data_IF_623833932709
#
_entry.id   IF_623833932709
#
_cell.length_a   1.000
_cell.length_b   1.000
_cell.length_c   1.000
_cell.angle_alpha   90.00
_cell.angle_beta   90.00
_cell.angle_gamma   90.00
#
_symmetry.space_group_name_H-M   'P 1'
#
loop_
_entity.id
_entity.type
_entity.pdbx_description
1 polymer ?
#
# COMPACT_ATOMS: atom_id res chain seq x y z
N UNK A 1 9.92 -23.87 -17.19
CA UNK A 1 8.85 -23.67 -16.53
C UNK A 1 7.39 -23.09 -17.81
N UNK A 2 6.30 -23.57 -17.98
CA UNK A 2 5.01 -22.99 -18.92
C UNK A 2 4.52 -21.98 -18.82
N UNK A 3 4.45 -20.90 -19.85
CA UNK A 3 3.75 -19.34 -19.68
C UNK A 3 2.27 -20.19 -18.70
N UNK A 4 1.81 -20.98 -19.10
CA UNK A 4 0.44 -21.35 -18.56
C UNK A 4 0.47 -21.02 -16.74
N UNK A 5 1.68 -22.47 -16.37
CA UNK A 5 2.08 -21.87 -15.18
C UNK A 5 1.88 -20.79 -14.43
N UNK A 6 2.70 -20.35 -15.52
CA UNK A 6 3.41 -18.39 -14.82
C UNK A 6 1.71 -17.77 -14.66
N UNK A 7 1.29 -17.58 -15.36
CA UNK A 7 0.02 -16.45 -15.49
C UNK A 7 -0.94 -17.10 -14.51
N UNK A 8 -1.42 -18.48 -14.49
CA UNK A 8 -1.90 -19.04 -13.18
C UNK A 8 -1.32 -18.37 -11.98
N UNK A 9 0.10 -18.72 -11.55
CA UNK A 9 0.42 -18.46 -10.46
C UNK A 9 0.18 -17.14 -10.12
N UNK A 10 1.13 -16.03 -11.59
CA UNK A 10 0.30 -14.80 -10.93
C UNK A 10 -0.92 -14.26 -10.94
N UNK A 11 -1.82 -14.36 -11.26
CA UNK A 11 -3.17 -14.51 -11.00
C UNK A 11 -3.86 -15.10 -9.63
N UNK A 12 -3.34 -16.09 -9.09
CA UNK A 12 -3.21 -16.87 -7.89
C UNK A 12 -2.62 -16.09 -6.83
N UNK A 13 -1.63 -15.65 -6.61
CA UNK A 13 -1.02 -14.53 -6.07
C UNK A 13 -1.08 -12.92 -5.93
N UNK A 14 -1.91 -12.80 -6.80
CA UNK A 14 -2.87 -11.22 -7.07
C UNK A 14 -4.63 -11.66 -6.81
N UNK A 15 -5.05 -12.73 -6.41
CA UNK A 15 -6.51 -13.34 -6.71
C UNK A 15 -7.82 -12.59 -7.27
N UNK A 16 -7.00 -12.46 -8.93
CA UNK A 16 -7.57 -11.85 -9.67
C UNK A 16 -8.06 -12.67 -10.51
N UNK A 17 -9.05 -12.29 -11.38
CA UNK A 17 -9.63 -13.33 -12.63
C UNK A 17 -8.47 -12.83 -13.82
N UNK A 18 -8.95 -13.85 -14.90
CA UNK A 18 -8.32 -13.71 -16.30
C UNK A 18 -8.32 -13.02 -16.92
N UNK A 19 -9.49 -11.87 -16.85
CA UNK A 19 -10.12 -10.80 -17.42
C UNK A 19 -9.52 -9.79 -16.80
N UNK A 20 -9.81 -9.58 -15.51
CA UNK A 20 -8.55 -8.58 -14.89
C UNK A 20 -7.67 -8.73 -15.24
N UNK A 21 -6.24 -9.54 -15.37
CA UNK A 21 -5.46 -9.87 -15.32
C UNK A 21 -5.03 -9.19 -16.94
N UNK A 22 -5.65 -9.67 -17.80
CA UNK A 22 -5.68 -9.09 -19.44
C UNK A 22 -5.57 -7.67 -19.68
N UNK A 23 -6.89 -7.09 -18.68
CA UNK A 23 -7.54 -5.44 -18.67
C UNK A 23 -5.63 -4.66 -18.19
N UNK A 24 -5.52 -5.62 -16.93
CA UNK A 24 -3.92 -4.84 -16.12
C UNK A 24 -2.94 -4.96 -17.37
N UNK A 25 -2.33 -5.72 -17.82
CA UNK A 25 -1.65 -5.97 -18.96
C UNK A 25 -2.18 -5.08 -20.24
N UNK A 26 -2.75 -4.62 -20.53
CA UNK A 26 -3.49 -4.41 -21.87
C UNK A 26 -3.42 -5.07 -22.80
N UNK A 27 -3.65 -6.45 -22.75
CA UNK A 27 -3.57 -7.71 -23.84
C UNK A 27 -5.19 -8.17 -23.96
N UNK A 28 -5.81 -8.84 -24.89
CA UNK A 28 -7.29 -9.20 -24.65
C UNK A 28 -7.41 -10.61 -23.87
N UNK A 29 -8.94 -10.62 -23.01
CA UNK A 29 -9.15 -11.82 -22.47
C UNK A 29 -8.36 -13.09 -23.07
N UNK A 30 -8.83 -12.98 -24.40
CA UNK A 30 -8.59 -14.79 -25.10
C UNK A 30 -7.38 -14.72 -25.28
N UNK A 31 -6.07 -13.82 -25.33
CA UNK A 31 -4.61 -14.38 -25.50
C UNK A 31 -5.12 -14.75 -24.16
N UNK A 32 -4.99 -14.68 -22.75
CA UNK A 32 -5.00 -14.87 -21.46
C UNK A 32 -5.15 -16.19 -21.40
N UNK A 33 -6.37 -16.22 -21.66
CA UNK A 33 -6.96 -17.59 -21.88
C UNK A 33 -6.49 -18.64 -22.77
N UNK A 34 -6.10 -18.17 -23.99
CA UNK A 34 -4.97 -19.78 -24.53
C UNK A 34 -3.88 -19.76 -23.72
N UNK A 35 -3.39 -18.88 -23.40
CA UNK A 35 -2.14 -18.82 -22.99
C UNK A 35 -2.29 -20.15 -22.07
N UNK A 36 -3.32 -19.64 -20.76
CA UNK A 36 -3.28 -20.54 -19.74
C UNK A 36 -3.69 -21.83 -20.32
N UNK A 37 -4.38 -22.25 -21.46
CA UNK A 37 -4.90 -23.47 -22.02
C UNK A 37 -3.67 -24.53 -22.35
N UNK A 38 -2.50 -23.93 -22.58
CA UNK A 38 -1.77 -24.11 -23.60
C UNK A 38 -1.66 -24.42 -25.02
N UNK A 39 -3.15 -23.18 -25.48
CA UNK A 39 -3.50 -23.15 -27.09
C UNK A 39 -2.59 -22.06 -27.58
N UNK A 40 -1.78 -21.59 -26.93
CA UNK A 40 -1.31 -20.21 -27.43
C UNK A 40 0.05 -19.80 -26.83
N UNK A 41 1.31 -20.13 -27.20
CA UNK A 41 2.59 -20.42 -26.50
C UNK A 41 3.23 -17.91 -27.26
N UNK A 42 2.68 -17.40 -26.08
CA UNK A 42 3.35 -16.19 -26.47
C UNK A 42 5.06 -16.25 -26.53
N UNK A 43 4.75 -15.06 -27.73
CA UNK A 43 6.19 -14.34 -27.93
C UNK A 43 7.15 -13.91 -26.38
N UNK A 44 8.17 -14.07 -26.46
CA UNK A 44 9.14 -13.65 -25.58
C UNK A 44 8.62 -11.96 -25.32
N UNK A 45 8.55 -11.23 -25.97
CA UNK A 45 8.18 -9.77 -26.04
C UNK A 45 6.30 -9.94 -25.23
N UNK A 46 5.57 -10.45 -25.52
CA UNK A 46 4.26 -10.58 -25.59
C UNK A 46 4.27 -11.02 -23.99
N UNK A 47 5.35 -12.00 -23.58
CA UNK A 47 5.38 -12.65 -21.95
C UNK A 47 5.82 -11.37 -21.28
N UNK A 48 6.93 -11.23 -21.43
CA UNK A 48 7.58 -9.93 -20.48
C UNK A 48 6.58 -9.02 -20.72
N UNK A 49 6.20 -8.64 -21.47
CA UNK A 49 5.15 -7.45 -21.13
C UNK A 49 3.99 -7.25 -20.48
N UNK A 50 3.89 -9.04 -20.56
CA UNK A 50 2.71 -9.06 -18.91
C UNK A 50 3.33 -9.34 -18.03
N UNK A 51 4.63 -9.99 -17.74
CA UNK A 51 5.40 -9.72 -16.05
C UNK A 51 5.73 -8.46 -16.07
N UNK A 52 6.20 -7.41 -17.04
CA UNK A 52 6.03 -6.05 -16.46
C UNK A 52 5.09 -5.54 -15.75
N UNK A 53 4.02 -5.26 -16.82
CA UNK A 53 2.60 -5.08 -15.83
C UNK A 53 2.03 -5.51 -15.04
N UNK A 54 2.21 -6.93 -14.84
CA UNK A 54 1.90 -6.93 -13.08
C UNK A 54 2.73 -7.43 -12.60
N UNK A 55 3.62 -6.82 -12.26
CA UNK A 55 4.76 -6.35 -11.72
C UNK A 55 5.53 -7.83 -11.11
N UNK A 56 6.03 -8.48 -11.93
CA UNK A 56 6.57 -9.79 -11.79
C UNK A 56 7.72 -9.77 -12.80
N UNK A 57 8.75 -10.29 -12.20
CA UNK A 57 9.60 -11.01 -12.94
C UNK A 57 10.11 -12.20 -12.71
N UNK A 58 10.92 -13.04 -13.80
CA UNK A 58 11.14 -14.33 -13.86
C UNK A 58 12.86 -14.27 -13.18
N UNK A 59 12.67 -15.22 -11.89
CA UNK A 59 13.99 -15.73 -11.52
C UNK A 59 13.99 -16.79 -11.64
N UNK A 60 15.20 -17.42 -12.18
CA UNK A 60 14.99 -18.55 -12.60
C UNK A 60 14.29 -19.36 -13.06
N UNK A 61 13.55 -20.29 -12.84
CA UNK A 61 12.56 -21.04 -13.07
C UNK A 61 11.27 -20.07 -12.48
N UNK A 62 11.05 -19.64 -11.68
CA UNK A 62 10.01 -18.88 -10.82
C UNK A 62 9.42 -17.82 -11.33
N UNK A 63 8.13 -17.33 -10.91
CA UNK A 63 7.91 -16.17 -10.81
C UNK A 63 8.35 -15.25 -9.61
N UNK A 64 8.43 -14.14 -9.38
CA UNK A 64 8.49 -13.31 -8.16
C UNK A 64 8.13 -11.97 -8.29
N UNK A 65 7.30 -11.73 -7.28
CA UNK A 65 7.61 -9.90 -7.47
C UNK A 65 8.41 -9.31 -7.54
N UNK A 66 7.98 -7.97 -8.23
CA UNK A 66 9.67 -7.07 -8.77
C UNK A 66 10.36 -6.56 -7.81
N UNK A 67 9.57 -6.14 -6.19
CA UNK A 67 9.77 -5.41 -5.05
C UNK A 67 9.55 -3.91 -5.60
N UNK A 68 8.78 -3.71 -6.30
CA UNK A 68 8.78 -2.26 -6.96
C UNK A 68 7.94 -1.41 -5.97
N UNK A 69 8.50 -0.67 -5.23
CA UNK A 69 8.35 0.20 -4.09
C UNK A 69 7.22 1.17 -4.43
N UNK A 70 7.69 1.87 -5.59
CA UNK A 70 6.67 2.68 -6.61
C UNK A 70 5.08 2.16 -6.38
N UNK A 71 4.87 1.23 -6.43
CA UNK A 71 3.24 0.53 -6.61
C UNK A 71 2.38 0.98 -4.98
N UNK A 72 3.28 0.69 -4.22
CA UNK A 72 2.39 1.12 -2.62
C UNK A 72 2.72 2.55 -2.58
N UNK A 73 3.73 3.48 -3.18
CA UNK A 73 3.41 4.49 -3.09
C UNK A 73 2.17 5.17 -4.02
N UNK A 74 2.05 4.89 -5.01
CA UNK A 74 0.72 5.00 -5.53
C UNK A 74 -0.30 4.54 -5.83
N UNK A 75 -0.47 3.23 -4.90
CA UNK A 75 -1.50 2.83 -3.98
C UNK A 75 -1.85 4.10 -2.90
N UNK A 76 -0.56 4.13 -2.12
CA UNK A 76 -0.98 5.16 -0.85
C UNK A 76 -1.82 6.38 -1.24
N UNK A 77 -1.31 7.02 -2.11
CA UNK A 77 -2.04 8.46 -3.09
C UNK A 77 -3.41 7.84 -3.26
N UNK A 78 -3.77 7.23 -4.03
CA UNK A 78 -5.00 6.87 -4.43
C UNK A 78 -5.97 6.63 -2.82
N UNK A 79 -5.41 5.93 -1.69
CA UNK A 79 -6.00 5.79 -0.40
C UNK A 79 -6.29 6.80 0.35
N UNK A 80 -4.97 7.55 0.44
CA UNK A 80 -5.38 8.88 0.89
C UNK A 80 -6.77 9.66 0.90
N UNK A 81 -6.68 9.86 -0.68
CA UNK A 81 -8.12 10.92 -1.49
C UNK A 81 -8.90 10.17 -1.38
N UNK A 82 -9.14 8.49 -1.45
CA UNK A 82 -10.56 8.07 -0.90
C UNK A 82 -10.70 8.54 0.40
N UNK A 83 -10.22 7.87 1.47
CA UNK A 83 -10.20 8.22 2.76
C UNK A 83 -10.40 9.66 3.10
N UNK A 84 -9.42 10.30 2.79
CA UNK A 84 -9.90 12.04 2.99
C UNK A 84 -11.23 12.20 2.70
N UNK A 85 -11.60 11.81 1.51
CA UNK A 85 -13.14 11.55 1.37
C UNK A 85 -14.49 10.77 1.99
N UNK A 86 -14.05 9.66 2.85
CA UNK A 86 -15.01 8.88 3.43
C UNK A 86 -14.65 9.46 5.21
N UNK A 87 -13.74 9.82 5.80
CA UNK A 87 -13.72 10.55 6.75
C UNK A 87 -14.08 11.83 6.99
N UNK A 88 -14.43 12.78 5.66
CA UNK A 88 -14.60 14.00 5.67
C UNK A 88 -16.37 13.82 5.75
N UNK A 89 -16.90 12.93 4.76
CA UNK A 89 -18.21 12.33 5.15
C UNK A 89 -19.00 11.79 6.44
N UNK A 90 -18.14 10.72 6.96
CA UNK A 90 -18.55 10.33 8.70
C UNK A 90 -18.67 11.30 9.75
N UNK A 91 -17.62 12.48 9.43
CA UNK A 91 -18.22 13.73 10.66
C UNK A 91 -19.47 14.49 10.32
N UNK A 92 -19.81 14.37 9.33
CA UNK A 92 -21.22 15.29 8.64
C UNK A 92 -22.41 15.15 9.37
N UNK A 93 -23.14 15.41 10.26
CA UNK A 93 -24.57 14.98 10.46
C UNK A 93 -25.52 15.53 9.03
N UNK A 94 -26.46 14.33 9.04
CA UNK A 94 -27.26 14.33 7.49
C UNK A 94 -28.34 15.20 7.62
N UNK A 95 -27.52 16.47 7.43
CA UNK A 95 -28.75 17.42 6.50
C UNK A 95 -28.51 17.29 5.24
N UNK A 96 -30.12 16.36 4.66
CA UNK A 96 -30.10 17.04 3.48
C UNK A 96 -29.56 17.44 2.04
N UNK A 97 -28.71 17.44 1.64
CA UNK A 97 -28.19 18.48 -0.25
C UNK A 97 -27.43 17.35 -0.73
N UNK A 98 -28.23 17.38 -1.77
CA UNK A 98 -27.75 16.81 -3.40
C UNK A 98 -26.52 16.24 -3.35
N UNK A 99 -26.73 14.88 -4.02
CA UNK A 99 -25.25 13.70 -4.46
C UNK A 99 -24.57 15.15 -4.87
N UNK A 100 -23.18 15.08 -4.76
CA UNK A 100 -22.40 15.79 -5.80
C UNK A 100 -22.29 15.00 -7.16
N UNK A 101 -22.81 15.33 -8.17
CA UNK A 101 -22.38 14.97 -9.27
C UNK A 101 -20.87 15.25 -9.34
N UNK A 102 -20.42 13.75 -9.15
CA UNK A 102 -19.04 13.75 -8.24
C UNK A 102 -17.85 14.58 -8.58
N UNK A 103 -17.42 15.35 -7.65
CA UNK A 103 -15.90 15.45 -7.84
C UNK A 103 -15.59 14.40 -8.23
N UNK A 104 -14.34 14.11 -9.36
CA UNK A 104 -13.53 12.80 -9.31
C UNK A 104 -12.78 13.07 -8.65
N UNK A 105 -12.65 11.93 -7.39
CA UNK A 105 -12.25 11.95 -6.10
C UNK A 105 -10.32 11.91 -6.29
N UNK A 106 -10.15 11.42 -7.91
CA UNK A 106 -8.86 11.45 -8.04
C UNK A 106 -8.63 12.26 -8.97
N UNK A 107 -9.34 13.31 -9.58
CA UNK A 107 -9.09 14.16 -10.66
C UNK A 107 -7.71 14.88 -10.06
N UNK A 108 -6.87 14.83 -9.16
CA UNK A 108 -5.22 15.67 -8.57
C UNK A 108 -4.98 14.51 -8.40
N UNK A 109 -4.88 13.48 -9.07
CA UNK A 109 -3.36 12.43 -8.51
C UNK A 109 -2.52 13.22 -9.82
N UNK A 110 -1.46 13.60 -9.29
CA UNK A 110 0.17 14.03 -9.85
C UNK A 110 1.39 13.36 -9.36
N UNK A 111 2.08 12.75 -9.82
CA UNK A 111 3.26 12.52 -9.60
C UNK A 111 3.91 11.98 -10.53
N UNK A 112 5.08 11.57 -10.06
CA UNK A 112 6.35 10.72 -10.96
C UNK A 112 5.34 9.49 -12.35
N UNK A 113 6.53 9.88 -12.72
CA UNK A 113 6.20 9.10 -14.18
C UNK A 113 5.95 7.45 -14.16
N UNK A 114 6.43 7.27 -12.91
CA UNK A 114 6.64 5.45 -12.31
C UNK A 114 5.09 5.33 -11.77
N UNK A 115 5.05 6.23 -10.54
CA UNK A 115 3.63 6.26 -10.04
C UNK A 115 2.14 6.35 -10.89
N UNK A 116 2.25 7.31 -12.30
CA UNK A 116 1.26 7.24 -13.52
C UNK A 116 1.44 6.00 -14.20
N UNK A 117 2.39 5.09 -14.47
CA UNK A 117 2.24 4.16 -15.05
C UNK A 117 1.59 3.00 -14.34
N UNK A 118 1.80 2.62 -12.51
CA UNK A 118 0.94 2.03 -12.26
C UNK A 118 -0.67 2.50 -11.87
N UNK A 119 -0.82 3.59 -12.02
CA UNK A 119 -2.10 4.49 -12.45
C UNK A 119 -2.98 4.41 -13.13
N UNK A 120 -2.61 4.27 -14.20
CA UNK A 120 -2.62 3.85 -16.03
C UNK A 120 -2.94 1.96 -16.05
N UNK A 121 -2.03 1.16 -15.54
CA UNK A 121 -2.24 -0.20 -15.25
C UNK A 121 -3.88 -0.50 -14.55
N UNK A 122 -3.79 0.46 -12.86
CA UNK A 122 -5.20 -0.33 -12.48
C UNK A 122 -6.09 0.32 -13.34
N UNK A 123 -5.93 1.81 -13.74
CA UNK A 123 -7.25 2.33 -14.76
C UNK A 123 -7.51 1.49 -15.89
N UNK A 124 -7.22 0.12 -16.38
CA UNK A 124 -7.10 -0.23 -17.57
C UNK A 124 -7.59 -1.60 -16.94
N UNK A 125 -7.31 -2.38 -15.91
CA UNK A 125 -7.98 -2.71 -14.91
C UNK A 125 -9.29 -2.52 -14.87
N UNK A 126 -9.65 -1.64 -14.87
CA UNK A 126 -11.21 -1.04 -14.16
C UNK A 126 -11.12 -0.62 -11.99
N UNK A 127 -9.93 -1.31 -11.92
CA UNK A 127 -9.58 -1.00 -10.64
C UNK A 127 -9.90 0.70 -9.93
N UNK A 128 -9.10 1.16 -10.52
CA UNK A 128 -8.97 2.73 -10.35
C UNK A 128 -10.08 3.61 -11.58
N UNK A 129 -10.98 4.49 -11.21
CA UNK A 129 -11.76 5.15 -11.80
C UNK A 129 -12.40 6.33 -11.01
N UNK A 130 -13.02 7.47 -12.01
CA UNK A 130 -13.76 8.20 -11.26
C UNK A 130 -14.83 8.21 -9.98
N UNK A 131 -15.45 7.14 -10.33
CA UNK A 131 -16.18 6.92 -9.35
C UNK A 131 -15.68 5.19 -8.19
N UNK A 132 -14.50 5.77 -7.65
CA UNK A 132 -14.21 4.59 -7.02
C UNK A 132 -14.84 3.50 -6.23
N UNK A 133 -14.58 1.92 -6.47
CA UNK A 133 -15.40 1.03 -5.63
C UNK A 133 -15.07 0.62 -4.41
N UNK A 134 -15.35 -0.14 -3.36
CA UNK A 134 -14.91 -0.70 -2.90
C UNK A 134 -13.98 -1.79 -3.25
N UNK A 135 -14.41 -2.47 -4.20
CA UNK A 135 -13.78 -3.67 -4.54
C UNK A 135 -12.68 -3.45 -5.37
N UNK A 136 -12.83 -2.37 -6.12
CA UNK A 136 -11.55 -1.40 -6.89
C UNK A 136 -10.32 -1.44 -5.86
N UNK A 137 -10.60 -0.49 -5.01
CA UNK A 137 -9.48 -0.14 -3.82
C UNK A 137 -9.14 -0.94 -3.52
N UNK A 138 -9.78 -2.70 -3.09
CA UNK A 138 -9.06 -3.79 -2.49
C UNK A 138 -8.31 -4.39 -3.44
N UNK A 139 -8.49 -4.08 -4.81
CA UNK A 139 -8.02 -5.04 -5.52
C UNK A 139 -6.47 -3.94 -6.05
N UNK A 140 -6.49 -2.79 -5.81
CA UNK A 140 -5.79 -2.43 -6.58
C UNK A 140 -4.41 -2.32 -4.94
N UNK A 141 -4.94 -2.06 -3.74
CA UNK A 141 -4.31 -2.43 -2.64
C UNK A 141 -3.95 -3.20 -2.21
N UNK A 142 -4.72 -4.45 -2.55
CA UNK A 142 -3.88 -5.79 -2.50
C UNK A 142 -2.76 -6.43 -3.33
N UNK A 143 -2.83 -5.73 -4.87
CA UNK A 143 -2.31 -5.79 -5.95
C UNK A 143 -0.78 -5.14 -5.61
N UNK A 144 -0.85 -3.60 -5.07
CA UNK A 144 0.12 -2.74 -4.73
C UNK A 144 1.34 -3.74 -4.02
N UNK A 145 0.70 -4.40 -2.74
CA UNK A 145 1.33 -4.48 -1.78
C UNK A 145 1.55 -6.36 -1.78
N UNK A 146 1.69 -6.78 -2.93
CA UNK A 146 2.22 -8.36 -3.40
C UNK A 146 3.18 -7.80 -4.62
N UNK A 147 3.18 -6.62 -5.09
CA UNK A 147 4.46 -6.11 -5.94
C UNK A 147 5.37 -5.44 -5.58
N UNK A 148 5.37 -5.04 -4.33
CA UNK A 148 6.01 -3.90 -3.12
C UNK A 148 6.58 -4.36 -2.40
N UNK A 149 6.49 -5.78 -2.04
CA UNK A 149 6.75 -6.27 -0.59
C UNK A 149 8.25 -6.61 -0.22
N UNK A 150 8.75 -7.25 -1.57
CA UNK A 150 10.38 -7.63 -1.04
C UNK A 150 11.11 -6.24 -1.35
N UNK A 151 10.54 -5.45 -1.89
CA UNK A 151 11.45 -3.96 -1.57
C UNK A 151 11.30 -3.35 -0.28
N UNK A 152 10.17 -3.16 -0.21
CA UNK A 152 10.23 -2.38 1.23
C UNK A 152 10.99 -3.33 2.19
N UNK A 153 10.58 -4.97 2.32
CA UNK A 153 11.39 -5.33 3.10
C UNK A 153 13.20 -5.14 3.34
N UNK A 154 13.32 -5.16 1.82
CA UNK A 154 14.95 -5.01 1.63
C UNK A 154 15.23 -2.80 2.53
N UNK A 155 14.10 -2.27 2.51
CA UNK A 155 14.80 -1.35 2.98
C UNK A 155 15.60 -1.07 4.51
N UNK A 156 16.60 0.43 4.53
CA UNK A 156 17.52 0.74 5.27
C UNK A 156 16.42 0.05 6.67
N UNK A 157 16.71 -0.61 7.56
CA UNK A 157 16.03 -0.59 9.26
C UNK A 157 16.52 -1.41 10.21
N UNK A 158 16.02 -0.40 11.49
CA UNK A 158 16.63 -1.01 12.79
C UNK A 158 15.45 -1.23 13.67
N UNK A 159 15.72 -2.38 14.57
CA UNK A 159 14.99 -3.08 15.14
C UNK A 159 15.29 -3.06 16.45
N UNK A 160 14.48 -1.74 17.26
CA UNK A 160 15.28 -1.21 19.28
C UNK A 160 14.18 -1.56 19.88
N UNK A 161 14.83 -1.13 21.06
CA UNK A 161 13.72 -1.10 22.43
C UNK A 161 12.62 -2.19 22.34
N UNK A 162 11.96 -2.00 23.05
CA UNK A 162 10.81 -2.78 23.67
C UNK A 162 9.39 -1.91 22.72
N UNK A 163 9.12 -3.10 21.96
CA UNK A 163 7.83 -2.25 20.98
C UNK A 163 6.86 -1.74 21.87
N UNK A 164 6.33 -2.04 22.78
CA UNK A 164 5.16 -1.00 23.85
C UNK A 164 5.67 0.08 23.95
N UNK A 165 6.84 0.74 24.20
CA UNK A 165 7.70 1.60 23.91
C UNK A 165 8.16 2.42 23.35
N UNK A 166 7.64 2.01 22.38
CA UNK A 166 7.45 3.45 20.83
C UNK A 166 7.21 4.47 21.12
N UNK A 167 6.48 4.76 22.04
CA UNK A 167 5.32 6.08 22.42
C UNK A 167 7.12 7.20 23.18
N UNK A 168 7.60 6.56 24.16
CA UNK A 168 8.71 6.97 24.46
C UNK A 168 9.81 6.80 23.56
N UNK A 169 9.69 6.16 22.81
CA UNK A 169 11.41 6.08 21.59
C UNK A 169 11.11 7.71 20.87
N UNK A 170 9.31 8.36 20.32
CA UNK A 170 9.06 8.98 19.45
C UNK A 170 9.43 10.42 20.18
N UNK A 171 8.94 10.34 21.61
CA UNK A 171 9.56 11.55 22.21
C UNK A 171 11.31 12.13 22.49
N UNK A 172 11.78 11.04 22.57
CA UNK A 172 13.31 11.12 22.57
C UNK A 172 13.91 11.53 21.28
N UNK A 173 13.25 11.14 20.04
CA UNK A 173 13.64 11.16 18.50
C UNK A 173 12.90 12.99 18.16
N UNK A 174 11.92 12.99 18.69
CA UNK A 174 11.79 15.18 18.32
C UNK A 174 12.43 15.27 19.08
N UNK A 175 12.60 15.41 20.66
CA UNK A 175 13.46 16.29 21.42
C UNK A 175 15.08 16.34 20.95
N UNK A 176 15.04 15.20 20.32
CA UNK A 176 16.51 14.86 19.89
C UNK A 176 16.37 15.99 18.48
N UNK A 177 15.29 16.80 17.54
CA UNK A 177 15.17 17.35 16.53
C UNK A 177 14.99 16.68 14.94
N UNK A 178 14.94 15.34 15.60
CA UNK A 178 14.86 14.61 14.42
C UNK A 178 13.36 14.46 13.58
N UNK A 179 13.18 14.90 12.18
CA UNK A 179 11.92 14.68 11.66
C UNK A 179 11.38 13.04 11.72
N UNK A 180 10.43 12.99 12.05
CA UNK A 180 9.77 11.42 12.42
C UNK A 180 8.36 11.15 11.50
N UNK A 181 7.72 10.65 11.92
CA UNK A 181 5.86 9.54 11.21
C UNK A 181 6.16 8.51 12.03
N UNK A 182 4.72 8.19 12.71
CA UNK A 182 4.55 6.80 12.98
C UNK A 182 3.26 6.10 12.02
N UNK A 183 3.60 5.44 11.61
CA UNK A 183 2.57 4.71 10.84
C UNK A 183 1.86 3.60 11.34
N UNK A 184 0.39 4.47 12.21
CA UNK A 184 -0.87 3.90 13.06
C UNK A 184 -1.70 4.54 12.35
N UNK A 185 -2.79 4.15 12.66
CA UNK A 185 -4.66 4.70 12.63
C UNK A 185 -4.87 5.87 13.47
N UNK A 186 -4.04 5.49 14.80
CA UNK A 186 -4.65 6.19 15.94
C UNK A 186 -5.09 7.76 15.91
N UNK A 187 -4.60 8.89 15.06
CA UNK A 187 -4.67 10.05 15.00
C UNK A 187 -6.17 10.40 13.84
N UNK A 188 -6.17 9.64 13.27
CA UNK A 188 -7.19 9.28 11.68
C UNK A 188 -8.41 9.26 12.27
N UNK A 189 -8.63 7.83 13.02
CA UNK A 189 -9.78 7.42 13.80
C UNK A 189 -9.74 8.00 15.18
N UNK A 190 -9.51 8.89 15.51
CA UNK A 190 -9.34 9.74 17.02
C UNK A 190 -10.09 8.61 17.93
N UNK A 191 -9.04 7.32 17.84
CA UNK A 191 -8.88 6.79 18.82
C UNK A 191 -7.59 6.14 19.30
N UNK A 192 -7.46 5.65 20.50
CA UNK A 192 -6.19 5.05 21.25
C UNK A 192 -5.88 3.95 20.86
N UNK A 193 -7.42 2.80 20.64
CA UNK A 193 -7.51 1.34 20.29
C UNK A 193 -7.56 1.42 18.78
N UNK A 194 -7.62 2.18 17.97
CA UNK A 194 -7.62 2.21 17.03
C UNK A 194 -6.13 2.00 16.25
N UNK A 195 -5.19 1.75 16.78
CA UNK A 195 -3.62 1.29 16.01
C UNK A 195 -3.72 0.08 15.70
N UNK A 196 -3.21 -0.26 14.49
CA UNK A 196 -3.08 -1.21 13.59
C UNK A 196 -2.53 -2.31 14.27
N UNK A 197 -1.19 -1.82 15.26
CA UNK A 197 -0.25 -2.93 15.67
C UNK A 197 0.08 -2.57 17.15
N UNK A 198 0.52 -3.52 17.40
CA UNK A 198 1.45 -2.90 18.95
C UNK A 198 2.62 -2.76 19.11
N UNK A 199 3.58 -2.48 17.82
CA UNK A 199 5.04 -1.87 17.46
C UNK A 199 4.65 -1.78 16.41
N UNK A 200 4.28 0.25 16.09
CA UNK A 200 4.27 0.48 14.97
C UNK A 200 5.82 0.78 13.90
N UNK A 201 5.49 1.30 12.81
CA UNK A 201 6.78 1.24 11.83
C UNK A 201 6.78 2.65 12.34
N UNK A 202 7.83 3.06 12.80
CA UNK A 202 8.57 4.47 12.57
C UNK A 202 8.94 5.06 11.76
N UNK A 203 9.04 5.79 10.64
CA UNK A 203 10.19 6.41 9.58
C UNK A 203 10.55 7.94 10.69
N UNK A 204 11.88 7.47 10.05
CA UNK A 204 13.03 8.69 10.16
C UNK A 204 13.95 9.55 9.39
N UNK A 205 14.14 10.91 8.92
CA UNK A 205 14.70 11.12 8.29
C UNK A 205 16.23 10.82 8.05
N UNK A 206 17.10 10.43 8.99
CA UNK A 206 18.53 9.44 9.02
C UNK A 206 18.33 8.74 9.85
N UNK A 207 18.14 7.54 10.05
CA UNK A 207 17.97 6.59 10.58
C UNK A 207 19.40 6.05 11.11
N UNK A 208 20.74 6.19 10.16
CA UNK A 208 21.97 6.75 11.00
C UNK A 208 22.11 7.11 12.08
N UNK A 209 21.85 8.51 12.29
CA UNK A 209 22.10 9.48 13.01
C UNK A 209 20.96 9.39 13.90
N UNK A 210 20.18 8.76 13.77
CA UNK A 210 18.83 8.86 14.95
C UNK A 210 19.51 7.53 15.71
N UNK A 211 19.87 6.70 15.09
CA UNK A 211 20.54 5.61 16.08
C UNK A 211 21.86 5.97 16.76
N UNK A 212 22.94 6.26 16.16
CA UNK A 212 24.07 7.14 16.68
C UNK A 212 23.55 8.38 17.97
N UNK A 213 22.95 9.38 17.84
CA UNK A 213 22.60 10.25 18.96
C UNK A 213 21.96 9.61 20.34
N UNK A 214 20.84 8.73 19.84
CA UNK A 214 19.84 8.48 20.85
C UNK A 214 20.58 7.05 21.20
N UNK A 215 21.84 6.90 21.00
CA UNK A 215 22.42 5.36 21.30
C UNK A 215 21.52 4.30 21.63
N UNK A 216 20.97 3.83 20.62
CA UNK A 216 19.69 2.74 20.39
C UNK A 216 20.74 1.54 20.11
N UNK A 217 19.88 0.45 21.44
CA UNK A 217 20.75 -1.10 21.07
C UNK A 217 19.38 -1.57 20.23
N UNK A 218 20.08 -2.67 19.51
CA UNK A 218 19.33 -3.20 18.62
C UNK A 218 18.69 -4.61 19.58
N UNK A 219 17.47 -4.68 18.97
CA UNK A 219 16.14 -5.59 19.67
C UNK A 219 16.31 -7.19 19.14
N UNK A 220 16.29 -8.26 20.13
CA UNK A 220 16.20 -9.76 19.37
C UNK A 220 14.73 -9.67 18.67
N UNK A 221 14.97 -10.48 17.55
CA UNK A 221 13.96 -10.56 16.36
C UNK A 221 12.51 -10.32 17.51
N UNK A 222 11.75 -9.76 16.73
CA UNK A 222 10.18 -9.74 16.47
C UNK A 222 9.62 -9.11 17.88
N UNK A 223 10.50 -8.44 18.97
CA UNK A 223 10.06 -7.54 19.82
C UNK A 223 10.47 -6.28 20.23
N UNK A 224 11.16 -5.78 18.63
CA UNK A 224 11.47 -4.48 18.91
C UNK A 224 10.62 -3.59 18.30
N UNK A 225 10.90 -2.14 18.17
CA UNK A 225 10.25 -1.20 17.67
C UNK A 225 11.35 -1.07 16.07
N UNK A 226 10.35 -1.20 15.09
CA UNK A 226 10.87 -0.88 13.77
C UNK A 226 11.31 0.36 13.31
N UNK A 227 12.30 0.73 13.32
CA UNK A 227 12.99 2.20 12.52
C UNK A 227 13.44 2.05 11.19
N UNK A 228 12.99 2.54 10.56
CA UNK A 228 12.57 2.62 8.95
C UNK A 228 13.30 4.34 8.69
N UNK A 229 14.03 3.83 7.68
CA UNK A 229 14.55 5.38 6.97
C UNK A 229 13.75 5.77 5.50
N UNK A 230 13.18 6.99 6.10
CA UNK A 230 12.45 7.72 5.41
C UNK A 230 13.09 8.12 3.85
N UNK A 231 12.31 7.76 2.67
CA UNK A 231 13.27 8.38 1.37
C UNK A 231 12.03 9.38 0.39
N UNK A 232 10.95 8.83 0.42
CA UNK A 232 9.59 9.51 0.27
C UNK A 232 8.66 8.54 -0.38
N UNK A 233 7.27 9.05 0.08
CA UNK A 233 6.82 10.09 0.82
C UNK A 233 6.51 10.07 2.09
N UNK A 234 6.86 9.13 3.28
CA UNK A 234 6.81 8.74 4.36
C UNK A 234 6.95 9.73 5.67
N UNK A 235 7.54 10.93 5.04
CA UNK A 235 7.50 11.91 6.67
C UNK A 235 6.83 13.52 5.54
N UNK A 236 6.17 13.45 4.37
CA UNK A 236 4.92 14.15 4.07
C UNK A 236 3.99 13.72 4.12
N UNK A 237 3.03 15.07 4.27
CA UNK A 237 1.91 15.28 4.64
C UNK A 237 1.57 14.65 5.93
N UNK A 238 2.38 14.59 7.41
CA UNK A 238 2.06 14.66 8.54
C UNK A 238 1.08 14.76 9.19
N UNK A 239 0.46 13.80 10.00
CA UNK A 239 -0.75 14.29 10.80
C UNK A 239 -0.29 14.35 12.19
N UNK A 240 -0.64 15.53 12.98
CA UNK A 240 0.39 15.64 14.32
C UNK A 240 -1.25 15.34 15.12
N UNK A 241 -1.12 14.55 15.90
CA UNK A 241 -2.10 14.58 17.19
C UNK A 241 -1.46 13.56 18.85
N UNK A 242 -2.31 14.35 19.73
CA UNK A 242 -1.32 13.70 20.94
C UNK A 242 0.20 14.66 20.59
N UNK A 243 0.69 15.59 19.87
CA UNK A 243 1.88 16.05 20.28
C UNK A 243 3.03 14.87 19.55
N UNK A 244 2.01 13.82 18.87
CA UNK A 244 3.10 12.85 18.10
C UNK A 244 2.65 13.27 16.75
N UNK A 245 3.68 12.98 15.50
CA UNK A 245 3.67 13.48 14.15
C UNK A 245 3.47 11.35 13.96
N UNK A 246 2.29 11.36 13.07
CA UNK A 246 2.04 10.28 12.18
C UNK A 246 2.02 10.23 10.61
N UNK A 247 1.82 9.37 9.96
CA UNK A 247 1.89 9.32 8.46
C UNK A 247 0.48 9.34 8.04
N UNK A 248 0.20 9.27 6.91
CA UNK A 248 -1.25 9.54 6.36
C UNK A 248 -1.80 8.51 6.64
N UNK A 249 -3.33 8.34 6.50
CA UNK A 249 -3.77 6.55 6.71
C UNK A 249 -3.74 5.88 5.72
N UNK A 250 -3.40 6.61 4.35
CA UNK A 250 -3.11 5.41 3.30
C UNK A 250 -1.83 4.58 3.55
N UNK A 251 -0.68 5.27 3.57
CA UNK A 251 0.52 4.85 3.97
C UNK A 251 0.47 3.80 5.26
N UNK A 252 -0.13 4.15 6.57
CA UNK A 252 -0.57 3.19 7.59
C UNK A 252 -0.92 2.03 6.83
N UNK A 253 -2.14 2.27 6.39
CA UNK A 253 -2.90 0.98 5.61
C UNK A 253 -1.73 0.08 4.47
N UNK A 254 -0.98 0.84 3.60
CA UNK A 254 0.05 0.23 2.74
C UNK A 254 1.07 -0.85 3.70
N UNK A 255 1.39 -0.25 4.49
CA UNK A 255 2.29 -0.40 6.02
C UNK A 255 1.86 -1.93 6.14
N UNK A 256 0.57 -1.92 7.09
CA UNK A 256 0.54 -2.69 7.54
C UNK A 256 -0.45 -4.15 6.09
N UNK A 257 -0.52 -4.02 5.18
CA UNK A 257 -1.17 -4.72 4.10
C UNK A 257 0.15 -5.31 3.38
N UNK A 258 1.71 -4.75 3.92
CA UNK A 258 2.37 -5.35 3.31
C UNK A 258 3.69 -6.18 4.26
N UNK A 259 2.59 -6.27 5.53
CA UNK A 259 3.07 -6.63 6.95
C UNK A 259 2.80 -8.34 7.26
N UNK A 260 2.76 -8.47 7.86
CA UNK A 260 2.44 -9.97 8.45
C UNK A 260 0.79 -10.26 8.30
N UNK A 261 1.01 -11.58 7.73
CA UNK A 261 -1.01 -12.13 7.42
C UNK A 261 -2.08 -11.66 8.89
N UNK A 262 -0.93 -11.11 9.81
CA UNK A 262 -2.55 -10.64 10.97
C UNK A 262 -2.48 -8.94 10.72
N UNK A 263 -1.13 -8.74 10.30
CA UNK A 263 -1.49 -6.71 9.92
C UNK A 263 -2.29 -6.85 8.95
N UNK A 264 -1.94 -8.02 8.18
CA UNK A 264 -2.55 -7.29 6.35
C UNK A 264 -4.37 -7.64 6.85
N UNK A 265 -4.78 -8.84 7.54
CA UNK A 265 -6.14 -8.82 7.69
C UNK A 265 -6.85 -7.90 8.41
N UNK A 266 -5.98 -7.17 9.59
CA UNK A 266 -6.46 -6.03 10.35
C UNK A 266 -6.52 -5.13 9.26
N UNK A 267 -5.56 -5.25 8.54
CA UNK A 267 -5.87 -3.90 7.52
C UNK A 267 -6.71 -3.86 6.49
N UNK A 268 -7.11 -5.22 5.87
CA UNK A 268 -8.91 -5.16 5.01
C UNK A 268 -9.49 -5.26 5.37
N UNK A 269 -9.77 -5.55 6.70
CA UNK A 269 -10.86 -5.45 7.60
C UNK A 269 -10.80 -4.01 8.05
N UNK A 270 -10.25 -3.08 8.34
CA UNK A 270 -10.14 -1.70 8.98
C UNK A 270 -10.80 -0.81 7.61
N UNK A 271 -9.68 -0.77 6.25
CA UNK A 271 -10.43 -0.45 4.58
C UNK A 271 -11.98 -1.04 4.53
N UNK A 272 -12.72 -2.25 4.45
CA UNK A 272 -13.55 -2.30 4.58
C UNK A 272 -14.68 -1.95 5.49
N UNK A 273 -14.34 -1.48 6.50
CA UNK A 273 -14.85 -0.58 7.61
C UNK A 273 -14.76 0.88 7.22
N UNK A 274 -14.30 1.02 7.01
CA UNK A 274 -14.21 2.84 6.65
C UNK A 274 -14.98 3.37 5.43
N UNK A 275 -14.79 2.64 4.44
CA UNK A 275 -15.45 2.89 3.44
C UNK A 275 -16.89 2.21 3.20
N UNK A 276 -17.57 1.49 4.23
CA UNK A 276 -18.64 0.43 3.82
C UNK A 276 -20.01 1.91 4.19
N UNK A 277 -20.83 1.31 3.10
CA UNK A 277 -22.27 2.47 3.02
C UNK A 277 -21.39 4.11 2.56
N UNK A 278 -20.55 4.08 2.64
CA UNK A 278 -19.84 5.09 1.36
C UNK A 278 -19.93 5.14 0.27
N UNK A 279 -18.89 4.12 0.17
CA UNK A 279 -18.75 3.77 -1.48
C UNK A 279 -19.19 2.74 -1.90
N UNK A 280 -19.35 2.19 -3.26
CA UNK A 280 -20.69 1.33 -3.76
C UNK A 280 -19.28 0.34 -3.77
N UNK A 281 -19.72 -1.06 -3.79
CA UNK A 281 -18.77 -2.28 -3.33
C UNK A 281 -18.50 -2.54 -4.66
N UNK A 282 -19.46 -2.20 -5.80
CA UNK A 282 -18.37 -2.96 -7.26
C UNK A 282 -18.68 -4.35 -7.96
#
# INVERSE_FOLDING_TARGET
>A
MDASQILGGIRHQVGITRADLARLCGVSPSTVGRIEKGELDPTWGTFTRILESSGFMLHGEWIVPTGDASAAVAARFVLDRVLDHVLARGSSTPTETSAPTGPAILAALDGPAELQAWWQRWHRAGWLSDAPTTMGIKFLSHHASVVSREGRAAMPRLVVGEGRRWRDLVLRIDEAGFTYAVSDLTTALESPSAGLTDSPRIYVSDLSMVASVLRLESSPSGRGIHLVSAEWPELEDIVVGDGICFTSVGQAIMDNLTGDEAERRNSDRTLSQLMAGILPVG
#
